data_IF_422187336716
#
_entry.id   IF_422187336716
#
_cell.length_a   1.000
_cell.length_b   1.000
_cell.length_c   1.000
_cell.angle_alpha   90.00
_cell.angle_beta   90.00
_cell.angle_gamma   90.00
#
_symmetry.space_group_name_H-M   'P 1'
#
loop_
_entity.id
_entity.type
_entity.pdbx_description
1 polymer ?
#
# COMPACT_ATOMS: atom_id res chain seq x y z
N UNK A 1 -52.15 -12.66 31.24
CA UNK A 1 -51.09 -13.27 31.25
C UNK A 1 -50.50 -13.25 29.67
N UNK A 2 -49.66 -12.11 29.97
CA UNK A 2 -48.14 -12.63 29.74
C UNK A 2 -47.32 -12.58 28.53
N UNK A 3 -47.21 -11.86 28.01
CA UNK A 3 -45.37 -11.56 27.40
C UNK A 3 -45.17 -12.63 26.04
N UNK A 4 -44.73 -12.47 25.52
CA UNK A 4 -43.18 -11.63 24.81
C UNK A 4 -43.43 -11.42 23.49
N UNK A 5 -43.83 -10.00 22.81
CA UNK A 5 -42.66 -9.96 21.58
C UNK A 5 -41.52 -10.03 21.37
N UNK A 6 -40.66 -11.13 20.72
CA UNK A 6 -39.80 -10.90 19.77
C UNK A 6 -39.18 -9.98 18.93
N UNK A 7 -38.82 -9.05 18.82
CA UNK A 7 -38.74 -8.36 17.60
C UNK A 7 -37.04 -8.54 17.40
N UNK A 8 -37.06 -9.53 15.86
CA UNK A 8 -35.49 -9.60 15.35
C UNK A 8 -35.37 -8.62 14.85
N UNK A 9 -34.79 -7.38 15.46
CA UNK A 9 -34.00 -6.51 14.63
C UNK A 9 -32.77 -6.46 15.30
N UNK A 10 -31.85 -6.99 13.77
CA UNK A 10 -30.38 -7.36 14.31
C UNK A 10 -29.73 -7.02 12.44
N UNK A 11 -29.29 -5.55 12.71
CA UNK A 11 -28.29 -5.56 11.88
C UNK A 11 -28.06 -5.41 10.23
N UNK A 12 -28.49 -4.86 9.51
CA UNK A 12 -28.32 -4.49 8.25
C UNK A 12 -27.16 -3.30 8.51
N UNK A 13 -25.95 -3.97 8.54
CA UNK A 13 -24.56 -2.97 8.06
C UNK A 13 -24.78 -2.47 7.13
N UNK A 14 -25.16 -0.91 6.79
CA UNK A 14 -24.91 -0.46 5.68
C UNK A 14 -24.00 0.01 5.03
N UNK A 15 -23.01 -0.58 4.07
CA UNK A 15 -22.26 -0.28 3.86
C UNK A 15 -22.58 1.06 2.89
N UNK A 16 -21.49 1.72 3.89
CA UNK A 16 -21.46 3.15 3.62
C UNK A 16 -20.34 3.19 2.30
N UNK A 17 -20.52 3.11 1.10
CA UNK A 17 -19.85 3.40 -0.12
C UNK A 17 -19.77 5.00 -0.16
N UNK A 18 -19.04 5.36 0.50
CA UNK A 18 -18.33 6.88 0.46
C UNK A 18 -17.95 6.92 -1.21
N UNK A 19 -18.52 7.52 -2.14
CA UNK A 19 -18.40 7.58 -2.99
C UNK A 19 -17.71 9.31 -3.00
N UNK A 20 -16.91 9.20 -2.92
CA UNK A 20 -16.33 10.65 -3.03
C UNK A 20 -16.51 11.67 -4.07
N UNK A 21 -16.94 12.46 -4.77
CA UNK A 21 -17.35 12.36 -6.08
C UNK A 21 -16.34 14.39 -6.62
N UNK A 22 -15.31 13.75 -6.54
CA UNK A 22 -14.09 14.66 -7.00
C UNK A 22 -14.37 15.57 -7.98
N UNK A 23 -14.76 16.30 -7.97
CA UNK A 23 -15.12 17.23 -9.18
C UNK A 23 -13.97 17.26 -9.65
N UNK A 24 -13.70 16.98 -10.95
CA UNK A 24 -12.98 17.62 -11.95
C UNK A 24 -12.07 19.28 -11.88
N UNK A 25 -11.58 18.99 -10.44
CA UNK A 25 -10.34 20.62 -10.38
C UNK A 25 -9.09 19.55 -11.08
N UNK A 26 -8.43 20.24 -11.98
CA UNK A 26 -7.67 19.93 -12.96
C UNK A 26 -6.23 20.50 -11.73
N UNK A 27 -5.58 19.43 -10.85
CA UNK A 27 -5.27 19.69 -9.87
C UNK A 27 -3.43 19.52 -10.08
N UNK A 28 -3.30 21.18 -9.51
CA UNK A 28 -2.01 22.01 -9.50
C UNK A 28 -1.38 20.81 -8.26
N UNK A 29 -0.15 19.75 -8.63
CA UNK A 29 -0.26 19.07 -7.62
C UNK A 29 0.62 19.29 -6.55
N UNK A 30 0.28 20.54 -5.52
CA UNK A 30 0.79 20.34 -4.62
C UNK A 30 0.91 19.73 -3.85
N UNK A 31 2.11 19.75 -3.23
CA UNK A 31 2.17 18.20 -2.44
C UNK A 31 1.07 18.43 -0.60
N UNK A 32 0.05 17.52 -0.80
CA UNK A 32 -0.87 17.68 0.26
C UNK A 32 -0.43 15.94 1.05
N UNK A 33 0.37 15.77 1.99
CA UNK A 33 0.32 14.81 2.94
C UNK A 33 -1.01 13.51 2.74
N UNK A 34 -1.89 14.18 3.40
CA UNK A 34 -3.21 13.57 3.44
C UNK A 34 -3.89 12.74 2.29
N UNK A 35 -3.39 13.14 0.90
CA UNK A 35 -3.33 12.67 0.14
C UNK A 35 -2.66 10.89 -0.16
N UNK A 36 -1.92 10.77 0.68
CA UNK A 36 -1.06 9.51 0.97
C UNK A 36 -1.97 8.38 1.75
N UNK A 37 -3.09 8.92 2.22
CA UNK A 37 -4.04 8.12 3.39
C UNK A 37 -4.88 7.44 2.57
N UNK A 38 -5.15 8.10 1.11
CA UNK A 38 -6.29 7.70 -0.09
C UNK A 38 -5.93 6.09 -0.06
N UNK A 39 -7.24 5.36 0.61
CA UNK A 39 -7.26 3.67 -0.36
C UNK A 39 -6.90 3.97 -1.63
N UNK A 40 -5.97 2.76 -1.52
CA UNK A 40 -5.91 1.99 -2.94
C UNK A 40 -6.30 0.85 -3.89
N UNK A 41 -7.41 0.82 -4.58
CA UNK A 41 -7.39 -0.18 -5.17
C UNK A 41 -6.45 -1.78 -5.80
N UNK A 42 -7.33 -2.44 -6.14
CA UNK A 42 -6.97 -3.18 -7.12
C UNK A 42 -7.20 -3.43 -8.36
N UNK A 43 -7.23 -3.23 -9.59
CA UNK A 43 -7.57 -3.73 -10.59
C UNK A 43 -7.59 -4.79 -11.42
N UNK A 44 -6.40 -5.81 -11.60
CA UNK A 44 -6.41 -7.08 -11.50
C UNK A 44 -6.29 -7.95 -10.47
N UNK A 45 -7.08 -8.69 -10.42
CA UNK A 45 -7.35 -9.67 -9.04
C UNK A 45 -6.20 -10.36 -9.38
N UNK A 46 -5.50 -10.58 -10.26
CA UNK A 46 -4.51 -11.92 -11.04
C UNK A 46 -3.85 -11.56 -11.79
N UNK A 47 -2.65 -11.85 -11.68
CA UNK A 47 -1.41 -11.76 -12.35
C UNK A 47 -0.40 -12.92 -12.86
N UNK A 48 -0.21 -13.14 -14.28
CA UNK A 48 0.97 -14.07 -13.89
C UNK A 48 2.42 -13.61 -14.04
N UNK A 49 3.37 -14.48 -13.71
CA UNK A 49 4.67 -14.43 -13.87
C UNK A 49 5.13 -15.10 -15.22
N UNK A 50 6.24 -14.31 -15.55
CA UNK A 50 6.93 -14.56 -17.34
C UNK A 50 7.10 -16.28 -16.98
N UNK A 51 7.52 -16.95 -16.31
CA UNK A 51 7.25 -18.41 -16.02
C UNK A 51 5.68 -18.81 -15.91
N UNK A 52 4.44 -18.58 -15.94
CA UNK A 52 3.48 -18.66 -15.95
C UNK A 52 2.38 -18.48 -14.95
N UNK A 53 3.38 -18.98 -13.66
CA UNK A 53 2.71 -18.52 -12.52
C UNK A 53 1.76 -17.85 -12.09
N UNK A 54 0.46 -18.01 -11.62
CA UNK A 54 -0.75 -17.02 -11.44
C UNK A 54 -0.62 -16.27 -10.23
N UNK A 55 -0.87 -15.57 -9.87
CA UNK A 55 -0.56 -14.92 -8.57
C UNK A 55 -2.17 -14.10 -7.97
N UNK A 56 -2.50 -14.29 -7.37
CA UNK A 56 -3.67 -13.29 -6.65
C UNK A 56 -3.22 -12.33 -6.54
N UNK A 57 -3.94 -11.20 -6.79
CA UNK A 57 -3.74 -9.72 -6.11
C UNK A 57 -4.74 -9.75 -5.32
N UNK A 58 -5.03 -8.66 -3.64
CA UNK A 58 -5.93 -8.30 -3.49
C UNK A 58 -5.94 -6.88 -2.63
N UNK A 59 -6.68 -6.15 -2.25
CA UNK A 59 -6.20 -4.84 -1.18
C UNK A 59 -6.82 -5.36 0.01
N UNK A 60 -7.29 -6.66 0.32
CA UNK A 60 -7.91 -7.19 1.70
C UNK A 60 -7.28 -8.51 2.45
N UNK A 61 -6.77 -8.48 3.46
CA UNK A 61 -6.37 -9.90 4.28
C UNK A 61 -7.65 -10.71 3.62
N UNK A 62 -7.07 -12.39 3.45
CA UNK A 62 -7.90 -13.39 3.57
C UNK A 62 -8.00 -13.79 5.02
N UNK A 63 -9.29 -14.18 5.46
CA UNK A 63 -9.59 -14.57 6.73
C UNK A 63 -9.32 -16.12 6.38
N UNK A 64 -9.01 -16.43 8.05
CA UNK A 64 -8.75 -17.74 8.41
C UNK A 64 -10.53 -18.22 9.09
N UNK A 65 -10.86 -19.25 7.97
CA UNK A 65 -12.62 -19.31 8.26
C UNK A 65 -12.78 -20.24 9.85
N UNK A 66 -11.69 -20.18 10.25
CA UNK A 66 -11.40 -21.74 11.61
C UNK A 66 -11.21 -20.72 12.74
N UNK A 67 -10.54 -19.68 12.73
CA UNK A 67 -10.04 -18.36 13.73
C UNK A 67 -10.76 -16.78 13.21
N UNK A 68 -11.58 -16.87 12.35
CA UNK A 68 -11.91 -15.07 12.42
C UNK A 68 -10.71 -14.56 11.93
N UNK A 69 -9.60 -14.58 12.20
CA UNK A 69 -8.40 -13.71 11.65
C UNK A 69 -8.08 -13.43 10.60
N UNK A 70 -7.30 -12.14 10.23
CA UNK A 70 -6.59 -12.39 8.93
C UNK A 70 -5.44 -13.01 8.91
N UNK A 71 -5.55 -14.00 7.88
CA UNK A 71 -4.04 -14.63 7.29
C UNK A 71 -3.06 -13.80 7.50
N UNK A 72 -1.70 -14.04 8.04
CA UNK A 72 -0.40 -13.70 7.86
C UNK A 72 0.23 -13.66 6.35
N UNK A 73 -0.02 -12.44 5.69
CA UNK A 73 0.44 -13.19 4.15
C UNK A 73 1.90 -12.62 3.67
N UNK A 74 2.75 -12.55 4.42
CA UNK A 74 3.80 -12.94 4.27
C UNK A 74 4.64 -14.18 5.11
N UNK A 75 3.52 -15.04 5.87
CA UNK A 75 4.05 -16.28 6.11
C UNK A 75 3.20 -17.50 5.67
N UNK A 76 2.06 -16.98 4.33
CA UNK A 76 1.19 -17.70 3.95
C UNK A 76 2.09 -18.45 2.69
N UNK A 77 1.96 -20.02 2.56
CA UNK A 77 2.28 -20.28 1.43
C UNK A 77 1.45 -20.31 0.06
N UNK A 78 0.55 -19.83 0.39
CA UNK A 78 -0.51 -19.31 -0.89
C UNK A 78 0.21 -18.33 -1.62
N UNK A 79 0.12 -18.74 -3.34
CA UNK A 79 0.43 -17.43 -3.91
C UNK A 79 -0.44 -15.65 -4.28
N UNK A 80 -0.06 -15.29 -3.74
CA UNK A 80 -0.64 -14.20 -2.83
C UNK A 80 0.17 -13.04 -2.70
N UNK A 81 -0.33 -11.62 -3.71
CA UNK A 81 -0.10 -10.60 -3.10
C UNK A 81 -0.65 -9.66 -2.12
N UNK A 82 -0.50 -8.77 -1.66
CA UNK A 82 -1.39 -8.12 -0.57
C UNK A 82 -1.05 -6.69 -0.71
N UNK A 83 -1.91 -6.15 -1.44
CA UNK A 83 -1.54 -4.03 -1.66
C UNK A 83 -2.60 -3.68 0.24
N UNK A 84 -1.38 -2.84 0.87
CA UNK A 84 -2.40 -2.49 2.25
C UNK A 84 -2.37 -1.10 2.30
N UNK A 85 -3.21 -0.10 2.15
CA UNK A 85 -3.06 0.95 2.39
C UNK A 85 -2.68 1.22 3.66
N UNK A 86 -1.99 2.87 3.56
CA UNK A 86 -1.38 3.05 5.47
C UNK A 86 -2.84 3.38 6.74
N UNK A 87 -3.73 3.63 5.56
CA UNK A 87 -4.96 3.68 6.66
C UNK A 87 -5.36 2.84 7.26
N UNK A 88 -5.21 1.00 6.50
CA UNK A 88 -5.31 0.17 7.26
C UNK A 88 -4.37 -0.39 8.53
N UNK A 89 -3.00 -0.18 8.08
CA UNK A 89 -1.75 -0.23 8.63
C UNK A 89 -1.87 0.38 9.98
N UNK A 90 -2.34 2.18 10.13
CA UNK A 90 -2.78 3.09 11.20
C UNK A 90 -3.57 2.35 11.75
N UNK A 91 -4.71 1.51 11.55
CA UNK A 91 -5.57 1.46 12.32
C UNK A 91 -5.77 -0.22 13.07
N UNK A 92 -4.76 -1.16 12.34
CA UNK A 92 -4.28 -2.45 12.90
C UNK A 92 -3.13 -1.76 13.59
N UNK A 93 -2.58 -1.36 13.80
CA UNK A 93 -1.59 -0.91 14.80
C UNK A 93 -1.77 -0.59 15.90
N UNK A 94 -2.94 0.80 15.62
CA UNK A 94 -3.53 1.41 16.81
C UNK A 94 -4.14 0.78 17.99
N UNK A 95 -5.09 -0.42 17.17
CA UNK A 95 -5.31 -1.46 17.75
C UNK A 95 -4.68 -2.49 19.00
N UNK A 96 -3.52 -2.69 18.57
CA UNK A 96 -2.14 -2.91 19.11
C UNK A 96 -1.66 -2.47 20.06
N UNK A 97 -1.96 -0.81 20.05
CA UNK A 97 -0.94 -0.09 21.00
C UNK A 97 -2.24 0.29 22.02
N UNK A 98 -3.19 0.09 21.98
CA UNK A 98 -4.04 -0.21 23.16
C UNK A 98 -4.09 -1.22 23.96
N UNK A 99 -3.46 -2.29 23.81
CA UNK A 99 -3.47 -3.40 24.86
C UNK A 99 -2.01 -2.77 25.78
N UNK A 100 -1.32 -1.89 25.39
CA UNK A 100 -0.14 -1.15 26.67
C UNK A 100 1.27 -2.22 26.49
N UNK A 101 1.26 -3.46 25.60
CA UNK A 101 2.59 -3.90 25.44
C UNK A 101 3.09 -2.70 24.93
N UNK A 102 5.06 -3.30 25.19
CA UNK A 102 6.31 -2.69 24.33
C UNK A 102 5.92 -3.15 23.03
N UNK A 103 6.42 -1.85 21.56
CA UNK A 103 7.16 -2.10 20.71
C UNK A 103 7.59 -3.90 20.27
N UNK A 104 8.74 -4.28 20.78
CA UNK A 104 9.42 -4.97 20.98
C UNK A 104 8.48 -6.50 21.10
N UNK A 105 7.84 -6.67 22.28
CA UNK A 105 6.38 -7.73 22.56
C UNK A 105 6.12 -7.89 21.54
N UNK A 106 5.28 -6.35 20.52
CA UNK A 106 4.13 -6.56 19.29
C UNK A 106 4.96 -6.45 18.04
N UNK A 107 6.20 -6.46 17.82
CA UNK A 107 6.78 -6.91 16.44
C UNK A 107 6.05 -7.79 15.62
N UNK A 108 6.23 -8.69 16.07
CA UNK A 108 5.40 -10.51 15.24
C UNK A 108 4.05 -10.35 15.62
N UNK A 109 3.27 -9.96 16.18
CA UNK A 109 2.52 -10.13 15.90
C UNK A 109 1.56 -10.05 14.80
N UNK A 110 0.39 -11.23 14.64
CA UNK A 110 -0.24 -10.79 14.12
C UNK A 110 -1.21 -9.47 13.95
N UNK A 111 -1.82 -9.17 12.92
CA UNK A 111 -2.40 -7.89 12.58
C UNK A 111 -3.49 -8.05 11.91
N UNK A 112 -4.94 -7.04 12.09
CA UNK A 112 -6.04 -7.25 10.93
C UNK A 112 -5.87 -6.73 9.70
N UNK A 113 -4.59 -6.39 9.59
CA UNK A 113 -4.09 -5.73 8.53
C UNK A 113 -3.84 -6.88 7.08
N UNK A 114 -3.19 -7.89 8.29
CA UNK A 114 -2.65 -9.19 7.51
C UNK A 114 -0.96 -9.02 7.61
N UNK A 115 -0.60 -8.38 7.63
CA UNK A 115 0.70 -7.98 8.33
C UNK A 115 0.75 -8.14 9.06
N UNK A 116 2.67 -7.86 9.87
CA UNK A 116 3.02 -7.89 11.28
C UNK A 116 2.71 -6.83 11.84
N UNK A 117 2.93 -6.39 13.13
CA UNK A 117 2.90 -5.10 13.76
C UNK A 117 4.12 -4.52 13.42
N UNK A 118 5.34 -5.15 12.36
CA UNK A 118 6.39 -4.35 12.52
C UNK A 118 6.65 -4.20 10.72
N UNK A 119 6.35 -4.58 9.84
CA UNK A 119 5.81 -4.42 8.44
C UNK A 119 4.76 -3.58 8.65
N UNK A 120 3.61 -3.42 9.41
CA UNK A 120 2.36 -2.28 9.81
C UNK A 120 3.75 -1.13 10.24
N UNK A 121 4.34 -0.81 10.65
CA UNK A 121 5.39 -0.28 11.71
C UNK A 121 6.28 0.49 10.99
N UNK A 122 6.99 -0.10 9.58
CA UNK A 122 7.72 0.42 8.45
C UNK A 122 6.98 1.31 7.72
N UNK A 123 5.25 1.35 7.63
CA UNK A 123 4.73 1.99 6.94
C UNK A 123 4.13 2.98 7.22
N UNK A 124 4.01 2.74 8.71
CA UNK A 124 3.27 3.67 9.45
C UNK A 124 4.56 4.85 9.93
N UNK A 125 5.47 4.33 10.24
CA UNK A 125 6.94 5.89 10.15
C UNK A 125 7.09 6.34 8.84
N UNK A 126 7.13 5.75 8.06
CA UNK A 126 7.38 6.47 6.65
C UNK A 126 6.04 7.53 6.66
N UNK A 127 4.96 7.38 6.56
CA UNK A 127 3.48 8.02 6.63
C UNK A 127 3.89 9.25 7.73
N UNK A 128 4.61 9.20 8.69
CA UNK A 128 4.97 10.06 9.45
C UNK A 128 6.16 10.84 9.34
N UNK A 129 7.00 10.01 8.55
CA UNK A 129 8.05 11.21 7.77
C UNK A 129 7.73 11.96 6.27
N UNK A 130 6.49 11.60 5.88
CA UNK A 130 5.78 12.26 4.69
C UNK A 130 4.82 13.44 5.41
N UNK A 131 4.54 13.48 6.41
CA UNK A 131 3.95 14.30 6.78
C UNK A 131 4.66 15.41 7.49
N UNK A 132 5.66 15.28 8.13
CA UNK A 132 6.94 16.00 9.00
C UNK A 132 7.70 16.47 7.62
N UNK A 133 8.11 16.21 6.66
CA UNK A 133 9.30 16.61 5.79
C UNK A 133 8.47 17.97 5.19
N UNK A 134 9.88 19.11 4.66
CA UNK A 134 9.63 19.99 4.16
C UNK A 134 9.64 20.44 2.85
N UNK A 135 9.93 19.28 2.02
CA UNK A 135 10.50 18.91 0.46
C UNK A 135 10.40 17.75 0.56
N UNK A 136 10.42 17.23 -0.65
CA UNK A 136 10.41 15.63 -1.46
C UNK A 136 11.73 15.22 -1.83
N UNK A 137 12.47 16.24 -1.91
CA UNK A 137 14.28 16.19 -1.41
C UNK A 137 14.75 15.47 -0.35
N UNK A 138 14.43 16.42 1.00
CA UNK A 138 14.93 15.87 2.21
C UNK A 138 14.14 15.10 2.53
N UNK A 139 12.82 14.55 2.04
CA UNK A 139 11.93 13.68 3.08
C UNK A 139 12.65 12.27 1.87
N UNK A 140 13.45 11.96 0.57
CA UNK A 140 13.47 10.75 -0.14
C UNK A 140 15.21 10.78 0.96
N UNK A 141 16.02 11.51 1.21
CA UNK A 141 17.21 11.66 1.70
C UNK A 141 17.29 11.16 3.16
N UNK A 142 15.91 11.33 3.81
CA UNK A 142 15.72 11.08 5.20
C UNK A 142 14.99 9.17 5.25
N UNK A 143 14.53 8.68 4.06
CA UNK A 143 13.96 7.84 3.99
C UNK A 143 14.47 7.12 3.18
N UNK A 144 15.24 7.26 1.92
CA UNK A 144 15.45 6.39 1.03
C UNK A 144 16.82 7.15 0.32
N UNK A 145 17.75 7.14 0.81
CA UNK A 145 19.08 8.01 0.25
C UNK A 145 19.42 6.96 -0.71
N UNK A 146 19.45 5.88 -1.24
CA UNK A 146 20.18 5.14 -2.15
C UNK A 146 18.77 5.86 -3.46
N UNK A 147 17.62 5.83 -3.50
CA UNK A 147 16.64 6.66 -4.36
C UNK A 147 16.81 7.82 -4.50
N UNK A 148 16.96 8.57 -3.83
CA UNK A 148 17.70 9.80 -3.70
C UNK A 148 18.70 10.31 -4.23
N UNK A 149 19.71 9.46 -3.99
CA UNK A 149 20.83 9.87 -4.75
C UNK A 149 20.89 9.77 -6.31
N UNK A 150 20.08 9.10 -6.93
CA UNK A 150 19.68 8.17 -8.19
C UNK A 150 18.57 9.00 -8.76
N UNK A 151 17.74 10.00 -8.51
CA UNK A 151 16.49 10.08 -8.27
C UNK A 151 16.82 10.73 -9.81
N UNK A 152 17.45 12.10 -10.12
CA UNK A 152 18.00 12.93 -11.20
C UNK A 152 17.99 12.02 -12.30
N UNK A 153 19.28 11.40 -11.94
CA UNK A 153 19.68 10.93 -13.41
C UNK A 153 18.77 9.24 -13.90
N UNK A 154 17.84 8.98 -12.53
CA UNK A 154 16.78 7.93 -13.10
C UNK A 154 15.45 8.24 -13.60
N UNK A 155 15.02 9.26 -13.53
CA UNK A 155 13.82 10.01 -13.18
C UNK A 155 13.70 11.23 -14.55
N UNK A 156 14.90 11.79 -14.64
CA UNK A 156 15.49 13.35 -15.58
C UNK A 156 14.61 14.82 -15.17
N UNK A 157 14.40 14.44 -13.65
CA UNK A 157 13.60 15.99 -13.42
C UNK A 157 14.41 15.53 -11.78
N UNK A 158 14.49 16.85 -11.04
CA UNK A 158 14.38 17.06 -9.28
C UNK A 158 13.44 16.32 -8.96
N UNK A 159 13.71 15.59 -7.24
CA UNK A 159 12.79 14.59 -6.59
C UNK A 159 11.18 15.95 -6.03
N UNK A 160 11.82 16.98 -6.29
CA UNK A 160 10.70 18.42 -5.78
C UNK A 160 9.85 18.83 -6.99
N UNK A 161 9.90 18.20 -8.37
CA UNK A 161 9.11 18.26 -9.30
C UNK A 161 7.61 17.29 -8.97
N UNK A 162 7.78 16.78 -8.14
CA UNK A 162 7.17 15.38 -7.65
C UNK A 162 6.03 15.43 -6.45
N UNK A 163 5.34 15.35 -6.12
CA UNK A 163 4.60 14.78 -5.22
C UNK A 163 3.94 13.53 -5.01
N UNK A 164 4.13 13.35 -3.45
CA UNK A 164 3.36 11.76 -3.02
C UNK A 164 2.00 11.96 -2.98
N UNK A 165 1.46 10.53 -3.87
CA UNK A 165 -0.07 11.10 -3.88
C UNK A 165 -0.48 9.26 -3.47
N UNK A 166 0.09 8.77 -3.03
CA UNK A 166 -0.29 7.60 -2.37
C UNK A 166 0.77 6.45 -1.40
N UNK A 167 0.47 6.00 -0.21
CA UNK A 167 1.67 5.22 0.34
C UNK A 167 1.08 4.28 0.98
N UNK A 168 1.26 3.10 0.61
CA UNK A 168 0.82 1.52 0.48
C UNK A 168 1.85 0.90 1.02
N UNK A 169 1.70 -0.57 1.53
CA UNK A 169 2.60 -1.81 1.54
C UNK A 169 2.41 -2.84 0.53
N UNK A 170 3.05 -3.57 -0.29
CA UNK A 170 3.23 -4.87 -1.08
C UNK A 170 3.35 -6.13 -0.73
N UNK A 171 2.96 -6.91 0.41
CA UNK A 171 3.11 -7.91 0.95
C UNK A 171 2.95 -9.16 0.13
N UNK A 172 4.34 -9.54 -0.27
CA UNK A 172 4.12 -11.16 -1.31
C UNK A 172 4.20 -12.10 -0.19
N UNK A 173 3.07 -13.10 -0.30
CA UNK A 173 2.95 -14.45 0.19
C UNK A 173 4.66 -15.33 0.21
N UNK A 174 4.82 -16.31 0.88
CA UNK A 174 6.10 -16.92 0.45
C UNK A 174 5.87 -17.67 -0.96
N UNK A 175 4.79 -18.61 -1.41
CA UNK A 175 4.48 -18.82 -2.61
C UNK A 175 4.65 -17.67 -3.62
N UNK A 176 4.02 -16.15 -3.60
CA UNK A 176 4.16 -15.76 -4.47
C UNK A 176 6.00 -15.35 -4.45
N UNK A 177 6.49 -15.12 -3.84
CA UNK A 177 7.57 -14.36 -3.33
C UNK A 177 8.48 -15.33 -3.96
N UNK A 178 8.82 -16.86 -3.92
CA UNK A 178 8.95 -17.94 -4.89
C UNK A 178 8.63 -17.57 -6.29
N UNK A 179 7.50 -17.48 -6.58
CA UNK A 179 7.07 -17.15 -8.14
C UNK A 179 7.63 -15.80 -8.60
N UNK A 180 7.85 -14.72 -7.86
CA UNK A 180 9.04 -13.55 -8.33
C UNK A 180 9.83 -14.26 -8.29
N UNK A 181 10.75 -14.78 -7.55
CA UNK A 181 12.04 -14.85 -7.83
C UNK A 181 12.47 -15.60 -8.72
N UNK A 182 11.78 -16.66 -9.38
CA UNK A 182 12.10 -17.50 -10.43
C UNK A 182 11.58 -16.15 -12.03
N UNK A 183 10.79 -15.62 -12.03
CA UNK A 183 10.17 -14.87 -13.15
C UNK A 183 10.97 -13.60 -12.98
N UNK A 184 11.52 -13.27 -12.05
CA UNK A 184 12.04 -11.84 -11.58
C UNK A 184 11.76 -10.72 -11.09
N UNK A 185 9.91 -10.43 -12.19
CA UNK A 185 8.95 -9.32 -11.17
C UNK A 185 7.99 -9.72 -11.40
N UNK A 186 7.11 -9.07 -11.24
CA UNK A 186 5.44 -9.57 -11.58
C UNK A 186 4.55 -7.83 -12.11
N UNK A 187 4.27 -7.43 -12.84
CA UNK A 187 3.37 -6.29 -12.48
C UNK A 187 2.20 -6.15 -12.42
N UNK A 188 1.90 -5.11 -11.00
CA UNK A 188 0.88 -5.00 -10.21
C UNK A 188 0.20 -4.02 -10.51
N UNK A 189 -1.59 -3.82 -11.04
CA UNK A 189 -2.48 -2.79 -11.75
C UNK A 189 -2.67 -2.37 -10.02
N UNK A 190 -2.87 -1.17 -9.75
CA UNK A 190 -3.25 -0.69 -8.59
C UNK A 190 -3.66 0.62 -9.12
N UNK A 191 -5.42 0.79 -8.63
CA UNK A 191 -5.73 1.83 -8.83
C UNK A 191 -5.74 3.34 -7.68
N UNK A 192 -5.77 4.03 -8.50
CA UNK A 192 -5.22 4.98 -7.70
C UNK A 192 -6.26 6.40 -7.67
N UNK A 193 -6.74 6.83 -6.89
CA UNK A 193 -7.75 8.37 -6.78
C UNK A 193 -6.95 9.26 -7.48
N UNK A 194 -7.74 9.90 -8.77
CA UNK A 194 -7.46 11.04 -9.57
C UNK A 194 -5.63 11.27 -10.32
N UNK A 195 -5.30 9.58 -10.46
CA UNK A 195 -4.71 9.74 -11.76
C UNK A 195 -5.40 9.08 -12.77
N UNK A 196 -4.62 9.69 -14.27
CA UNK A 196 -5.24 9.31 -15.29
C UNK A 196 -4.60 9.14 -15.94
N UNK A 197 -4.50 8.56 -17.46
CA UNK A 197 -3.39 8.07 -18.72
C UNK A 197 -2.99 9.30 -19.21
N UNK A 198 -1.53 9.13 -19.08
CA UNK A 198 -0.27 10.06 -19.46
C UNK A 198 0.12 11.19 -17.98
N UNK A 199 -0.34 10.54 -16.82
CA UNK A 199 0.15 11.06 -15.66
C UNK A 199 1.83 10.61 -15.11
N UNK A 200 2.63 11.68 -15.22
CA UNK A 200 4.40 11.25 -15.17
C UNK A 200 4.47 10.76 -13.57
N UNK A 201 4.67 9.55 -13.12
CA UNK A 201 4.81 9.22 -11.86
C UNK A 201 6.10 8.25 -11.88
N UNK A 202 6.48 8.06 -10.76
CA UNK A 202 7.27 7.20 -10.13
C UNK A 202 7.28 6.42 -8.64
N UNK A 203 7.72 5.61 -8.58
CA UNK A 203 7.63 4.64 -7.27
C UNK A 203 8.75 4.62 -6.32
N UNK A 204 8.62 4.91 -5.47
CA UNK A 204 10.01 4.64 -4.50
C UNK A 204 9.35 3.35 -3.63
N UNK A 205 10.33 2.52 -3.98
CA UNK A 205 9.98 1.18 -3.43
C UNK A 205 11.09 1.16 -2.12
N UNK A 206 10.43 0.57 -1.00
CA UNK A 206 11.31 -0.55 0.17
C UNK A 206 11.01 -1.42 0.19
N UNK A 207 12.11 -2.32 0.99
CA UNK A 207 12.27 -3.73 1.02
C UNK A 207 12.28 -3.68 2.72
N UNK A 208 11.97 -4.83 3.12
CA UNK A 208 11.43 -5.22 4.38
C UNK A 208 13.19 -5.08 5.34
N UNK A 209 14.09 -4.74 4.73
CA UNK A 209 15.42 -4.13 5.30
C UNK A 209 15.44 -2.77 5.13
N UNK A 210 15.07 -1.93 4.69
CA UNK A 210 14.98 -0.88 4.25
C UNK A 210 15.25 -0.12 2.95
N UNK A 211 15.93 -0.54 2.65
CA UNK A 211 16.90 -0.77 0.91
C UNK A 211 15.89 0.05 0.10
N UNK A 212 15.94 1.16 0.02
CA UNK A 212 15.15 1.59 -1.20
C UNK A 212 15.51 2.00 -2.93
N UNK A 213 14.65 1.83 -3.72
CA UNK A 213 14.95 1.57 -4.84
C UNK A 213 13.96 2.93 -5.74
N UNK A 214 14.15 3.04 -6.85
CA UNK A 214 13.14 4.09 -7.67
C UNK A 214 12.65 2.74 -8.93
N UNK A 215 11.23 2.98 -9.11
CA UNK A 215 10.80 1.63 -9.68
C UNK A 215 9.87 2.38 -10.57
N UNK A 216 10.27 2.55 -11.97
CA UNK A 216 9.24 3.22 -13.02
C UNK A 216 8.36 2.71 -13.37
N UNK A 217 6.97 3.78 -12.95
CA UNK A 217 5.42 2.85 -12.87
C UNK A 217 5.05 3.30 -14.73
N UNK A 218 4.16 2.87 -15.14
CA UNK A 218 3.60 2.96 -16.31
C UNK A 218 2.27 3.20 -15.84
N UNK A 219 1.36 4.10 -16.42
CA UNK A 219 -0.35 4.29 -15.91
C UNK A 219 -0.97 4.13 -17.65
N UNK A 220 -1.98 3.53 -17.39
CA UNK A 220 -2.41 3.34 -18.30
C UNK A 220 -3.98 2.26 -18.03
N UNK A 221 -5.12 2.95 -18.46
CA UNK A 221 -6.67 2.41 -18.46
C UNK A 221 -6.79 2.75 -17.07
N UNK A 222 -6.37 4.19 -16.28
CA UNK A 222 -6.84 4.40 -15.23
C UNK A 222 -5.87 4.23 -14.07
N UNK A 223 -5.34 2.64 -14.05
CA UNK A 223 -4.11 1.84 -13.34
C UNK A 223 -3.09 2.46 -13.51
N UNK A 224 -2.28 2.20 -12.07
CA UNK A 224 -0.54 2.29 -11.68
C UNK A 224 0.21 0.87 -12.06
N UNK A 225 0.67 0.40 -12.81
CA UNK A 225 1.90 -0.96 -13.16
C UNK A 225 2.89 -0.67 -12.49
N UNK A 226 2.76 -1.51 -11.54
CA UNK A 226 3.99 -1.48 -10.46
C UNK A 226 4.97 -2.92 -11.14
N UNK A 227 5.73 -2.47 -10.70
CA UNK A 227 6.70 -3.81 -11.07
C UNK A 227 7.33 -4.47 -9.53
N UNK A 228 6.70 -5.62 -9.09
CA UNK A 228 6.69 -6.28 -7.93
C UNK A 228 7.92 -7.10 -7.89
N UNK A 229 9.14 -6.94 -7.10
CA UNK A 229 10.37 -7.54 -6.93
C UNK A 229 10.35 -8.37 -5.24
N UNK A 230 10.16 -7.61 -4.59
CA UNK A 230 10.40 -7.82 -3.06
C UNK A 230 9.19 -7.27 -2.41
N UNK A 231 9.05 -7.46 -1.21
CA UNK A 231 7.80 -7.14 -0.42
C UNK A 231 8.08 -5.67 0.60
N UNK A 232 7.17 -4.85 0.81
CA UNK A 232 7.76 -3.42 1.74
C UNK A 232 6.99 -2.38 1.40
N UNK A 233 7.15 -1.48 1.77
CA UNK A 233 6.20 -0.03 1.57
C UNK A 233 6.84 0.56 0.17
N UNK A 234 5.65 0.91 -0.72
CA UNK A 234 5.42 1.67 -1.78
C UNK A 234 4.76 2.91 -1.13
N UNK A 235 5.77 4.01 -2.26
CA UNK A 235 5.42 5.52 -2.36
C UNK A 235 5.12 5.81 -3.61
N UNK A 236 4.08 5.93 -4.22
CA UNK A 236 3.98 6.53 -5.31
C UNK A 236 3.58 8.26 -5.63
N UNK A 237 4.75 8.45 -6.67
CA UNK A 237 4.73 10.02 -6.37
C UNK A 237 4.59 10.61 -7.95
N UNK A 238 3.65 11.57 -8.06
CA UNK A 238 3.64 12.06 -9.81
C UNK A 238 3.77 13.53 -9.90
N UNK A 239 3.88 13.39 -10.79
CA UNK A 239 4.77 15.03 -11.40
C UNK A 239 3.99 16.21 -11.12
N UNK A 240 4.33 17.20 -10.60
CA UNK A 240 3.13 18.33 -11.08
C UNK A 240 3.27 18.58 -12.68
N UNK A 241 1.83 18.75 -12.98
CA UNK A 241 1.64 19.34 -14.06
C UNK A 241 2.65 20.72 -14.58
N UNK A 242 3.24 20.83 -14.84
CA UNK A 242 3.20 22.58 -15.13
C UNK A 242 1.76 23.33 -16.06
#
# INVERSE_FOLDING_TARGET
MNNKLVRNLASASVAAAIAVAMSSQVLAVEWYPSRTQSEVGVTQPSVSTSTGTSITVSSKPSIDPATGAAVQVESSQDVIIQVTPVSATLAANAALNATGLSAQQLSGQATSSGLSYAANGQLNSLYQKVTEAESVSGLLAATAPAAAAAFESTVGASADSYSPIALYDIAASLGAANAIAQGGSVDVAIAVPGVTDGTQMVAICWDRAGNSRIVPVRVSGGAVYLSVTTSGPVMLMARAQA
#
